data_IF_776047454627
#
_entry.id   IF_776047454627
#
_cell.length_a   1.000
_cell.length_b   1.000
_cell.length_c   1.000
_cell.angle_alpha   90.00
_cell.angle_beta   90.00
_cell.angle_gamma   90.00
#
_symmetry.space_group_name_H-M   'P 1'
#
loop_
_entity.id
_entity.type
_entity.pdbx_description
1 polymer ?
#
# COMPACT_ATOMS: atom_id res chain seq x y z
N UNK A 1 -1.59 -6.76 8.96
CA UNK A 1 -2.21 -7.40 8.32
C UNK A 1 -2.07 -8.11 7.20
N UNK A 2 -2.83 -9.36 6.94
CA UNK A 2 -2.05 -10.48 6.02
C UNK A 2 -2.11 -10.09 4.55
N UNK A 3 -2.99 -8.88 4.10
CA UNK A 3 -3.05 -8.80 3.21
C UNK A 3 -1.85 -7.44 2.81
N UNK A 4 -0.74 -7.10 3.68
CA UNK A 4 0.25 -6.46 2.85
C UNK A 4 1.45 -7.25 3.21
N UNK A 5 1.17 -8.62 4.28
CA UNK A 5 2.38 -9.62 3.69
C UNK A 5 2.14 -10.44 2.70
N UNK A 6 1.18 -10.65 2.23
CA UNK A 6 1.14 -11.22 0.83
C UNK A 6 1.31 -10.55 -0.29
N UNK A 7 0.92 -8.89 -0.73
CA UNK A 7 1.76 -8.02 -1.13
C UNK A 7 2.95 -8.26 -1.26
N UNK A 8 3.38 -7.79 -0.20
CA UNK A 8 4.64 -7.76 -0.47
C UNK A 8 5.31 -8.97 -0.78
N UNK A 9 5.29 -10.11 -0.48
CA UNK A 9 5.98 -11.14 -1.40
C UNK A 9 5.76 -11.75 -2.50
N UNK A 10 4.28 -11.12 -3.07
CA UNK A 10 4.44 -11.24 -4.46
C UNK A 10 5.31 -10.20 -4.89
N UNK A 11 5.03 -8.94 -4.63
CA UNK A 11 5.95 -8.10 -5.23
C UNK A 11 7.51 -8.21 -5.44
N UNK A 12 7.88 -9.12 -4.93
CA UNK A 12 9.22 -9.54 -4.65
C UNK A 12 9.63 -10.52 -5.52
N UNK A 13 8.79 -11.29 -5.65
CA UNK A 13 8.77 -12.32 -6.54
C UNK A 13 9.04 -11.54 -8.08
N UNK A 14 8.11 -10.92 -8.39
CA UNK A 14 7.51 -9.90 -9.56
C UNK A 14 9.25 -9.34 -9.67
N UNK A 15 9.41 -8.59 -8.77
CA UNK A 15 10.96 -7.68 -8.83
C UNK A 15 11.93 -8.43 -9.48
N UNK A 16 12.30 -9.77 -8.76
CA UNK A 16 12.68 -10.83 -9.19
C UNK A 16 12.90 -11.60 -10.47
N UNK A 17 12.06 -10.89 -11.45
CA UNK A 17 11.72 -11.36 -12.76
C UNK A 17 12.25 -10.00 -13.78
N UNK A 18 12.69 -8.87 -12.91
CA UNK A 18 13.33 -8.18 -13.73
C UNK A 18 11.57 -6.93 -13.87
N UNK A 19 10.79 -7.14 -13.48
CA UNK A 19 9.83 -6.46 -13.56
C UNK A 19 9.56 -5.33 -12.46
N UNK A 20 9.36 -3.90 -13.02
CA UNK A 20 8.88 -2.84 -11.94
C UNK A 20 7.21 -3.10 -11.32
N UNK A 21 7.37 -3.42 -10.27
CA UNK A 21 5.90 -3.35 -9.80
C UNK A 21 5.57 -2.37 -8.53
N UNK A 22 4.20 -2.04 -9.23
CA UNK A 22 3.47 -1.14 -8.42
C UNK A 22 2.54 -1.61 -7.39
N UNK A 23 2.22 -1.60 -6.07
CA UNK A 23 1.76 -1.06 -5.14
C UNK A 23 0.51 -0.13 -4.84
N UNK A 24 -0.52 -0.41 -4.68
CA UNK A 24 -1.63 0.93 -4.40
C UNK A 24 -2.61 0.05 -3.08
N UNK A 25 -1.98 -0.11 -1.76
CA UNK A 25 -2.92 -0.50 -0.83
C UNK A 25 -2.81 0.55 0.35
N UNK A 26 -4.19 0.33 1.04
CA UNK A 26 -3.95 1.03 2.70
C UNK A 26 -3.67 0.21 3.16
N UNK A 27 -2.32 0.72 4.06
CA UNK A 27 -1.57 0.22 4.64
C UNK A 27 -1.16 1.35 6.05
N UNK A 28 -2.12 1.24 6.56
CA UNK A 28 -2.18 2.07 7.96
C UNK A 28 -1.01 2.10 8.96
N UNK A 29 -0.91 0.69 9.11
CA UNK A 29 0.10 0.17 10.06
C UNK A 29 1.60 0.35 10.13
N UNK A 30 2.46 0.74 10.57
CA UNK A 30 3.79 1.57 10.40
C UNK A 30 4.63 0.13 10.49
N UNK A 31 4.34 -1.14 11.54
CA UNK A 31 4.92 -2.22 11.34
C UNK A 31 4.59 -3.30 10.17
N UNK A 32 3.55 -2.75 9.51
CA UNK A 32 3.39 -3.64 8.46
C UNK A 32 4.29 -3.55 7.39
N UNK A 33 4.42 -1.76 6.89
CA UNK A 33 5.15 -1.54 6.31
C UNK A 33 6.35 -1.68 6.18
N UNK A 34 7.35 -1.82 7.10
CA UNK A 34 8.89 -1.92 8.20
C UNK A 34 9.12 -3.49 7.53
N UNK A 35 7.83 -4.49 7.77
CA UNK A 35 8.35 -5.77 7.47
C UNK A 35 8.45 -6.02 6.21
N UNK A 36 7.34 -5.32 5.37
CA UNK A 36 7.19 -5.45 3.96
C UNK A 36 8.52 -4.69 3.24
N UNK A 37 8.95 -3.78 4.09
CA UNK A 37 10.49 -2.77 3.34
C UNK A 37 11.59 -4.05 3.46
N UNK A 38 11.68 -4.58 4.53
CA UNK A 38 12.81 -5.43 5.04
C UNK A 38 12.61 -6.89 3.84
N UNK A 39 11.77 -7.12 3.11
CA UNK A 39 11.85 -8.09 2.44
C UNK A 39 12.82 -7.93 1.01
N UNK A 40 13.24 -6.44 0.63
CA UNK A 40 13.82 -6.21 -0.23
C UNK A 40 14.79 -5.30 -0.10
N UNK A 41 15.57 -5.30 -0.84
CA UNK A 41 17.11 -5.15 -1.16
C UNK A 41 17.55 -3.47 -0.90
N UNK A 42 18.23 -2.65 -0.66
CA UNK A 42 18.40 -1.02 -0.58
C UNK A 42 18.81 -0.48 -2.17
N UNK A 43 17.35 0.01 -2.07
CA UNK A 43 17.36 0.58 -3.25
C UNK A 43 16.01 -0.01 -4.14
N UNK A 44 15.81 -1.21 -3.68
CA UNK A 44 14.75 -1.88 -4.62
C UNK A 44 12.98 -1.78 -3.93
N UNK A 45 13.19 -0.60 -3.05
CA UNK A 45 11.85 -0.57 -2.48
C UNK A 45 11.80 0.83 -2.21
N UNK A 46 10.76 1.47 -3.23
CA UNK A 46 10.24 2.97 -2.54
C UNK A 46 8.63 3.24 -2.34
N UNK A 47 8.88 3.78 -1.00
CA UNK A 47 7.72 4.11 -0.22
C UNK A 47 7.44 5.50 -0.36
N UNK A 48 5.68 5.57 -1.15
CA UNK A 48 5.47 6.72 -1.49
C UNK A 48 3.90 7.11 -0.93
N UNK A 49 4.05 8.28 0.33
CA UNK A 49 3.23 8.90 1.36
C UNK A 49 2.24 9.24 0.63
N UNK A 50 1.31 9.01 0.18
CA UNK A 50 0.11 9.77 -0.63
C UNK A 50 -1.07 10.42 0.39
N UNK A 51 -0.58 11.47 1.04
CA UNK A 51 -0.99 12.44 2.30
C UNK A 51 -2.24 13.69 1.46
N UNK A 52 -3.32 12.88 1.36
CA UNK A 52 -4.44 13.64 1.02
C UNK A 52 -5.28 13.83 1.83
N UNK A 53 -5.90 15.07 2.13
CA UNK A 53 -6.73 15.34 3.28
C UNK A 53 -7.68 14.44 3.32
N UNK A 54 -8.47 14.04 4.14
CA UNK A 54 -9.43 13.22 4.60
C UNK A 54 -10.66 13.61 4.16
N UNK A 55 -11.42 15.80 3.92
CA UNK A 55 -12.18 15.57 3.63
C UNK A 55 -12.30 15.52 1.89
N UNK A 56 -10.66 15.80 1.25
CA UNK A 56 -11.00 15.63 0.17
C UNK A 56 -10.92 14.38 -0.40
N UNK A 57 -10.46 12.66 0.34
CA UNK A 57 -10.92 11.61 -0.01
C UNK A 57 -12.35 11.21 0.07
N UNK A 58 -12.96 12.01 1.11
CA UNK A 58 -14.51 11.43 1.10
C UNK A 58 -15.37 12.10 0.09
N UNK A 59 -14.87 13.68 0.01
CA UNK A 59 -15.91 14.18 -0.99
C UNK A 59 -15.52 13.55 -2.32
N UNK A 60 -14.71 12.99 -2.80
CA UNK A 60 -14.49 12.33 -3.88
C UNK A 60 -14.89 11.15 -4.28
N UNK A 61 -15.09 9.95 -2.74
CA UNK A 61 -15.87 8.52 -2.29
C UNK A 61 -15.96 7.86 -3.66
N UNK A 62 -14.69 7.75 -4.62
CA UNK A 62 -14.90 6.79 -5.97
C UNK A 62 -15.65 6.05 -6.27
N UNK A 63 -15.82 5.02 -4.84
CA UNK A 63 -16.59 3.71 -5.15
C UNK A 63 -17.79 3.70 -3.81
N UNK A 64 -18.44 4.92 -3.04
CA UNK A 64 -19.29 5.33 -2.13
C UNK A 64 -18.82 4.76 -1.15
N UNK A 65 -17.81 4.32 -0.48
CA UNK A 65 -17.40 3.71 0.95
C UNK A 65 -16.89 4.38 1.92
N UNK A 66 -16.63 5.26 1.52
CA UNK A 66 -17.12 6.30 2.54
C UNK A 66 -18.58 7.15 2.81
N UNK A 67 -19.36 6.52 2.03
CA UNK A 67 -21.08 7.07 2.60
C UNK A 67 -21.21 5.67 3.10
N UNK A 68 -21.16 4.62 2.68
CA UNK A 68 -21.15 3.19 3.62
C UNK A 68 -21.14 2.88 4.64
N UNK A 69 -19.47 3.71 5.40
CA UNK A 69 -18.90 3.83 6.52
C UNK A 69 -19.72 5.06 7.55
N UNK A 70 -20.71 5.84 6.76
CA UNK A 70 -20.98 7.10 7.68
C UNK A 70 -22.07 6.33 8.50
N UNK A 71 -22.13 6.83 10.05
CA UNK A 71 -23.01 6.09 10.98
C UNK A 71 -24.64 6.53 10.73
#
# INVERSE_FOLDING_TARGET
MENIRHVGEVSKLILEDGVITLTTFISQFRSDQQKVRSLFLRGDFLEVYCNSPLEVCTSRDVKGLYQCAAP
#
